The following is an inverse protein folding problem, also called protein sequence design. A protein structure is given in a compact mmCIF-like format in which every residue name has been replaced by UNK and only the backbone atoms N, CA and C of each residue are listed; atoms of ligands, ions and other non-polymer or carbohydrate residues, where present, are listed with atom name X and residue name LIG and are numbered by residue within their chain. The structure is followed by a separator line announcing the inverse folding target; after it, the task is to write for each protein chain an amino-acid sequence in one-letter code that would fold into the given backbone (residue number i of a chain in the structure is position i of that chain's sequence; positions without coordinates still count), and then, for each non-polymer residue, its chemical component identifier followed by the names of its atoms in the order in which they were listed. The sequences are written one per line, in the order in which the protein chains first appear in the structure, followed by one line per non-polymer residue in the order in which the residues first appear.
data_IF_399633410754
#
_entry.id   IF_399633410754
#
_cell.length_a   1.000
_cell.length_b   1.000
_cell.length_c   1.000
_cell.angle_alpha   90.00
_cell.angle_beta   90.00
_cell.angle_gamma   90.00
#
_symmetry.space_group_name_H-M   'P 1'
#
loop_
_entity.id
_entity.type
_entity.pdbx_description
1 polymer ?
2 non-polymer ?
3 non-polymer ?
4 non-polymer ?
5 water ?
#
# COMPACT_ATOMS: atom_id res chain seq x y z
N UNK A 1 -1.02 6.22 -18.38
CA UNK A 1 -1.64 5.02 -19.03
C UNK A 1 -1.09 3.71 -18.44
N UNK A 2 -1.90 2.64 -18.45
CA UNK A 2 -1.43 1.26 -18.21
C UNK A 2 -1.70 0.41 -19.45
N UNK A 3 -0.76 -0.46 -19.78
CA UNK A 3 -0.95 -1.48 -20.80
C UNK A 3 -0.99 -1.00 -22.25
N UNK A 4 -0.58 0.25 -22.48
CA UNK A 4 -0.57 0.83 -23.83
C UNK A 4 0.79 0.63 -24.46
N UNK A 5 0.87 0.86 -25.77
CA UNK A 5 2.10 0.62 -26.53
C UNK A 5 3.31 1.21 -25.79
N UNK A 6 4.34 0.39 -25.61
CA UNK A 6 5.51 0.75 -24.83
C UNK A 6 6.65 1.01 -25.79
N UNK A 7 7.14 2.24 -25.79
CA UNK A 7 8.27 2.58 -26.63
C UNK A 7 9.55 1.96 -26.03
N UNK A 8 10.57 1.92 -26.87
CA UNK A 8 11.87 1.39 -26.52
C UNK A 8 12.52 2.19 -25.40
N UNK A 9 13.19 1.49 -24.49
CA UNK A 9 14.05 2.16 -23.51
C UNK A 9 15.25 2.76 -24.24
N UNK A 10 15.77 3.89 -23.76
CA UNK A 10 17.05 4.35 -24.29
C UNK A 10 18.22 3.49 -23.83
N UNK A 11 19.39 3.68 -24.44
CA UNK A 11 20.63 3.10 -23.93
C UNK A 11 20.81 3.51 -22.47
N UNK A 12 21.21 2.56 -21.64
CA UNK A 12 21.48 2.79 -20.22
C UNK A 12 22.72 2.02 -19.82
N UNK A 13 23.54 2.60 -18.96
CA UNK A 13 24.73 1.92 -18.44
C UNK A 13 24.50 1.61 -16.98
N UNK A 14 24.50 0.32 -16.63
CA UNK A 14 24.26 -0.10 -15.24
C UNK A 14 24.91 -1.46 -15.05
N UNK A 15 25.07 -1.88 -13.78
CA UNK A 15 25.69 -3.17 -13.53
C UNK A 15 24.91 -4.33 -14.10
N UNK A 16 25.63 -5.28 -14.67
CA UNK A 16 25.01 -6.48 -15.23
C UNK A 16 24.42 -7.33 -14.11
N UNK A 17 23.17 -7.77 -14.26
CA UNK A 17 22.64 -8.72 -13.28
C UNK A 17 23.34 -10.03 -13.52
N UNK A 18 23.85 -10.64 -12.46
CA UNK A 18 24.57 -11.90 -12.62
C UNK A 18 23.72 -13.04 -12.09
N UNK A 19 23.53 -14.00 -12.96
CA UNK A 19 22.62 -15.10 -12.74
C UNK A 19 23.01 -15.99 -11.54
N UNK A 20 24.31 -16.15 -11.32
CA UNK A 20 24.83 -17.01 -10.25
C UNK A 20 25.22 -16.24 -8.99
N UNK A 21 24.82 -14.96 -8.95
CA UNK A 21 24.84 -14.12 -7.77
C UNK A 21 23.42 -13.63 -7.47
N UNK A 22 22.79 -14.16 -6.42
CA UNK A 22 21.69 -13.38 -5.85
C UNK A 22 22.28 -12.24 -5.04
N UNK A 23 21.67 -11.07 -5.15
CA UNK A 23 21.82 -9.96 -4.21
C UNK A 23 21.38 -10.39 -2.81
N UNK A 24 20.09 -10.66 -2.68
CA UNK A 24 19.51 -11.01 -1.39
C UNK A 24 19.40 -12.52 -1.25
N UNK A 25 20.19 -13.07 -0.33
CA UNK A 25 20.14 -14.48 0.08
C UNK A 25 19.50 -14.71 1.44
N UNK A 26 19.15 -13.62 2.13
CA UNK A 26 18.63 -13.65 3.49
C UNK A 26 17.10 -13.65 3.55
N UNK A 27 16.45 -13.36 2.42
CA UNK A 27 15.00 -13.22 2.39
C UNK A 27 14.44 -13.82 1.11
N UNK A 28 13.16 -14.16 1.17
CA UNK A 28 12.37 -14.59 0.01
C UNK A 28 12.06 -13.36 -0.84
N UNK A 29 12.45 -13.39 -2.11
CA UNK A 29 12.26 -12.25 -3.00
C UNK A 29 11.21 -12.51 -4.10
N UNK A 30 10.61 -13.69 -4.10
CA UNK A 30 9.51 -14.00 -5.04
C UNK A 30 8.55 -14.92 -4.33
N UNK A 31 7.24 -14.69 -4.50
CA UNK A 31 6.25 -15.56 -3.88
C UNK A 31 6.09 -16.87 -4.68
N UNK A 32 5.39 -17.88 -4.12
CA UNK A 32 5.18 -19.13 -4.89
C UNK A 32 4.25 -19.00 -6.08
N UNK A 33 3.58 -17.86 -6.23
CA UNK A 33 2.83 -17.55 -7.45
C UNK A 33 3.57 -16.55 -8.36
N UNK A 34 4.89 -16.40 -8.14
CA UNK A 34 5.78 -15.66 -9.04
C UNK A 34 5.51 -14.16 -9.01
N UNK A 35 5.14 -13.66 -7.83
CA UNK A 35 5.08 -12.23 -7.60
C UNK A 35 6.35 -11.77 -6.89
N UNK A 36 7.01 -10.75 -7.40
CA UNK A 36 8.14 -10.24 -6.63
C UNK A 36 7.77 -9.74 -5.24
N UNK A 37 8.69 -9.96 -4.29
CA UNK A 37 8.62 -9.35 -2.95
C UNK A 37 9.69 -8.27 -2.95
N UNK A 38 9.25 -7.03 -2.73
CA UNK A 38 10.10 -5.87 -2.98
C UNK A 38 10.94 -5.52 -1.74
N UNK A 39 12.24 -5.80 -1.85
CA UNK A 39 13.26 -5.46 -0.86
C UNK A 39 14.32 -4.61 -1.51
N UNK A 40 15.03 -3.82 -0.70
CA UNK A 40 16.18 -3.10 -1.20
C UNK A 40 17.22 -4.10 -1.71
N UNK A 41 17.79 -3.79 -2.87
CA UNK A 41 18.76 -4.67 -3.51
C UNK A 41 18.16 -5.52 -4.61
N UNK A 42 16.83 -5.61 -4.69
CA UNK A 42 16.17 -6.40 -5.73
C UNK A 42 15.84 -5.65 -7.00
N UNK A 43 15.88 -4.33 -6.98
CA UNK A 43 15.48 -3.52 -8.14
C UNK A 43 16.49 -2.44 -8.47
N UNK A 44 16.59 -2.15 -9.76
CA UNK A 44 17.34 -1.03 -10.29
C UNK A 44 16.29 0.03 -10.56
N UNK A 45 16.27 1.05 -9.71
CA UNK A 45 15.28 2.11 -9.80
C UNK A 45 15.40 2.94 -11.07
N UNK A 46 16.59 3.01 -11.66
CA UNK A 46 16.76 3.75 -12.91
C UNK A 46 16.00 3.09 -14.05
N UNK A 47 16.07 1.76 -14.12
CA UNK A 47 15.32 1.03 -15.14
C UNK A 47 13.81 1.21 -14.93
N UNK A 48 13.37 1.06 -13.68
CA UNK A 48 11.95 1.16 -13.40
C UNK A 48 11.44 2.59 -13.63
N UNK A 49 12.20 3.58 -13.22
CA UNK A 49 11.77 4.95 -13.47
C UNK A 49 11.61 5.23 -14.95
N UNK A 50 12.55 4.74 -15.76
CA UNK A 50 12.44 4.86 -17.21
C UNK A 50 11.15 4.22 -17.71
N UNK A 51 10.88 2.97 -17.30
CA UNK A 51 9.72 2.26 -17.79
C UNK A 51 8.44 3.00 -17.47
N UNK A 52 8.29 3.43 -16.21
CA UNK A 52 7.07 4.10 -15.80
C UNK A 52 6.94 5.53 -16.33
N UNK A 53 8.04 6.27 -16.46
CA UNK A 53 7.97 7.62 -17.07
C UNK A 53 7.58 7.53 -18.53
N UNK A 54 8.06 6.51 -19.23
CA UNK A 54 7.71 6.35 -20.65
C UNK A 54 6.22 6.07 -20.84
N UNK A 55 5.54 5.62 -19.81
CA UNK A 55 4.05 5.52 -19.80
C UNK A 55 3.32 6.75 -19.24
N UNK A 56 4.05 7.80 -18.84
CA UNK A 56 3.49 8.98 -18.18
C UNK A 56 2.54 8.59 -17.04
N UNK A 57 3.06 7.73 -16.17
CA UNK A 57 2.29 7.13 -15.09
C UNK A 57 1.87 8.19 -14.09
N UNK A 58 0.58 8.16 -13.72
CA UNK A 58 0.05 8.99 -12.64
C UNK A 58 -0.35 8.11 -11.46
N UNK A 59 0.13 8.46 -10.27
CA UNK A 59 -0.17 7.68 -9.06
C UNK A 59 -1.07 8.52 -8.16
N UNK A 60 -2.21 7.96 -7.76
CA UNK A 60 -3.07 8.54 -6.76
C UNK A 60 -2.71 7.98 -5.40
N UNK A 61 -2.72 8.82 -4.38
CA UNK A 61 -2.48 8.38 -3.00
C UNK A 61 -3.67 8.81 -2.18
N UNK A 62 -4.37 7.85 -1.58
CA UNK A 62 -5.50 8.16 -0.72
C UNK A 62 -5.08 8.11 0.73
N UNK A 63 -5.60 9.06 1.51
CA UNK A 63 -5.34 9.10 2.94
C UNK A 63 -6.52 9.74 3.64
N UNK A 64 -6.87 9.16 4.78
CA UNK A 64 -7.99 9.62 5.58
C UNK A 64 -7.50 10.29 6.85
N UNK A 65 -8.02 11.48 7.13
CA UNK A 65 -7.64 12.24 8.30
C UNK A 65 -8.90 12.82 8.95
N UNK A 66 -9.50 12.00 9.80
CA UNK A 66 -10.80 12.25 10.39
C UNK A 66 -10.59 12.51 11.87
N UNK A 67 -11.36 13.46 12.41
CA UNK A 67 -11.29 13.85 13.82
C UNK A 67 -9.85 14.25 14.18
N UNK A 68 -9.25 13.68 15.23
CA UNK A 68 -7.96 14.19 15.71
C UNK A 68 -6.80 13.87 14.76
N UNK A 69 -7.05 12.95 13.82
CA UNK A 69 -5.98 12.49 12.94
C UNK A 69 -5.60 13.52 11.88
N UNK A 70 -6.34 14.64 11.78
CA UNK A 70 -5.87 15.75 10.95
C UNK A 70 -4.48 16.24 11.36
N UNK A 71 -4.11 16.09 12.63
CA UNK A 71 -2.80 16.52 13.12
C UNK A 71 -1.61 15.81 12.45
N UNK A 72 -1.85 14.63 11.88
CA UNK A 72 -0.81 13.84 11.22
C UNK A 72 -0.51 14.29 9.77
N UNK A 73 -1.40 15.08 9.18
CA UNK A 73 -1.28 15.43 7.76
C UNK A 73 -0.02 16.22 7.37
N UNK A 74 0.41 17.14 8.22
CA UNK A 74 1.56 17.99 7.83
C UNK A 74 2.79 17.14 7.60
N UNK A 75 3.14 16.32 8.59
CA UNK A 75 4.33 15.48 8.46
C UNK A 75 4.13 14.44 7.34
N UNK A 76 2.94 13.87 7.26
CA UNK A 76 2.68 12.86 6.24
C UNK A 76 2.94 13.43 4.83
N UNK A 77 2.34 14.58 4.54
CA UNK A 77 2.42 15.18 3.21
C UNK A 77 3.79 15.76 2.90
N UNK A 78 4.41 16.40 3.90
CA UNK A 78 5.72 17.02 3.66
C UNK A 78 6.78 15.95 3.41
N UNK A 79 6.68 14.83 4.10
CA UNK A 79 7.61 13.74 3.87
C UNK A 79 7.27 12.98 2.60
N UNK A 80 5.98 12.91 2.25
CA UNK A 80 5.62 12.33 0.94
C UNK A 80 6.26 13.12 -0.19
N UNK A 81 6.30 14.44 -0.05
CA UNK A 81 6.94 15.26 -1.04
C UNK A 81 8.43 14.95 -1.20
N UNK A 82 9.09 14.60 -0.10
CA UNK A 82 10.51 14.25 -0.17
C UNK A 82 10.77 12.86 -0.76
N UNK A 83 9.83 11.94 -0.60
CA UNK A 83 10.13 10.52 -0.81
C UNK A 83 9.22 9.68 -1.68
N UNK A 84 7.99 10.14 -1.93
CA UNK A 84 6.95 9.34 -2.59
C UNK A 84 6.87 9.69 -4.07
N UNK A 85 7.30 8.75 -4.93
CA UNK A 85 7.12 8.87 -6.39
C UNK A 85 7.70 10.18 -6.93
N UNK A 86 8.81 10.64 -6.39
CA UNK A 86 9.39 11.88 -6.85
C UNK A 86 9.81 11.74 -8.32
N UNK A 87 9.40 12.69 -9.14
CA UNK A 87 9.63 12.66 -10.59
C UNK A 87 8.46 12.21 -11.39
N UNK A 88 7.48 11.57 -10.74
CA UNK A 88 6.28 11.07 -11.38
C UNK A 88 5.10 11.97 -11.07
N UNK A 89 4.01 11.81 -11.81
CA UNK A 89 2.79 12.57 -11.54
C UNK A 89 2.07 11.96 -10.36
N UNK A 90 1.74 12.78 -9.37
CA UNK A 90 1.08 12.34 -8.15
C UNK A 90 -0.16 13.18 -7.89
N UNK A 91 -1.23 12.51 -7.50
CA UNK A 91 -2.46 13.16 -7.07
C UNK A 91 -2.79 12.64 -5.68
N UNK A 92 -2.71 13.52 -4.69
CA UNK A 92 -3.13 13.17 -3.35
C UNK A 92 -4.62 13.39 -3.19
N UNK A 93 -5.30 12.45 -2.54
CA UNK A 93 -6.72 12.59 -2.22
C UNK A 93 -6.83 12.50 -0.72
N UNK A 94 -7.08 13.63 -0.07
CA UNK A 94 -7.13 13.72 1.36
C UNK A 94 -8.60 13.76 1.75
N UNK A 95 -9.06 12.72 2.43
CA UNK A 95 -10.44 12.60 2.92
C UNK A 95 -10.51 13.06 4.36
N UNK A 96 -11.36 14.05 4.66
CA UNK A 96 -11.40 14.61 6.00
C UNK A 96 -12.78 15.13 6.33
N UNK A 97 -13.07 15.17 7.62
CA UNK A 97 -14.27 15.87 8.10
C UNK A 97 -13.99 17.35 8.42
N UNK A 98 -12.73 17.78 8.29
CA UNK A 98 -12.31 19.15 8.64
C UNK A 98 -11.45 19.73 7.51
N UNK A 99 -12.06 20.08 6.37
CA UNK A 99 -11.25 20.64 5.27
C UNK A 99 -10.35 21.81 5.67
N UNK A 100 -10.79 22.65 6.60
CA UNK A 100 -10.01 23.80 7.04
C UNK A 100 -8.78 23.43 7.86
N UNK A 101 -8.73 22.21 8.38
CA UNK A 101 -7.60 21.74 9.17
C UNK A 101 -6.52 21.08 8.30
N UNK A 102 -6.76 20.97 6.99
CA UNK A 102 -5.72 20.42 6.10
C UNK A 102 -4.60 21.47 5.99
N UNK A 103 -3.37 21.09 6.32
CA UNK A 103 -2.25 22.05 6.25
C UNK A 103 -1.94 22.44 4.81
N UNK A 104 -1.47 23.68 4.63
CA UNK A 104 -1.10 24.16 3.30
C UNK A 104 0.33 23.67 3.07
N UNK A 105 0.47 22.64 2.25
CA UNK A 105 1.77 21.99 2.02
C UNK A 105 2.20 22.34 0.60
N UNK A 106 3.46 22.76 0.47
CA UNK A 106 4.01 23.13 -0.81
C UNK A 106 4.39 21.88 -1.60
N UNK A 107 3.92 21.79 -2.83
CA UNK A 107 4.13 20.61 -3.65
C UNK A 107 5.11 20.86 -4.78
N UNK A 108 5.88 19.83 -5.11
CA UNK A 108 6.70 19.80 -6.31
C UNK A 108 5.88 19.83 -7.58
N UNK A 109 6.52 20.17 -8.69
CA UNK A 109 5.82 20.24 -9.97
C UNK A 109 5.22 18.88 -10.37
N UNK A 110 4.07 18.91 -11.02
CA UNK A 110 3.42 17.69 -11.46
C UNK A 110 2.67 16.93 -10.40
N UNK A 111 2.41 17.58 -9.28
CA UNK A 111 1.79 16.97 -8.12
C UNK A 111 0.64 17.84 -7.68
N UNK A 112 -0.46 17.21 -7.30
CA UNK A 112 -1.62 17.97 -6.90
C UNK A 112 -2.31 17.32 -5.74
N UNK A 113 -3.11 18.09 -5.01
CA UNK A 113 -3.81 17.60 -3.83
C UNK A 113 -5.26 18.06 -3.92
N UNK A 114 -6.17 17.11 -3.70
CA UNK A 114 -7.60 17.38 -3.60
C UNK A 114 -8.08 17.06 -2.20
N UNK A 115 -8.85 17.97 -1.60
CA UNK A 115 -9.46 17.76 -0.29
C UNK A 115 -10.89 17.31 -0.56
N UNK A 116 -11.26 16.16 -0.02
CA UNK A 116 -12.58 15.59 -0.18
C UNK A 116 -13.18 15.52 1.19
N UNK A 117 -14.30 16.19 1.36
CA UNK A 117 -14.97 16.17 2.63
C UNK A 117 -15.84 14.92 2.80
N UNK A 118 -15.78 14.33 3.99
CA UNK A 118 -16.61 13.20 4.34
C UNK A 118 -17.21 13.44 5.71
N UNK A 119 -18.12 12.56 6.10
CA UNK A 119 -18.70 12.60 7.44
C UNK A 119 -17.76 11.93 8.44
N UNK A 120 -17.81 12.36 9.69
CA UNK A 120 -17.09 11.70 10.78
C UNK A 120 -17.98 10.61 11.36
N UNK A 121 -17.38 9.56 11.93
CA UNK A 121 -18.16 8.49 12.60
C UNK A 121 -19.02 9.06 13.74
N UNK A 128 -12.24 3.70 10.45
CA UNK A 128 -11.21 2.91 9.79
C UNK A 128 -11.80 1.94 8.78
N UNK A 129 -12.97 1.38 9.11
CA UNK A 129 -13.68 0.39 8.26
C UNK A 129 -14.47 0.93 7.07
N UNK A 130 -14.85 2.22 7.09
CA UNK A 130 -15.58 2.89 5.97
C UNK A 130 -14.69 3.46 4.85
N UNK A 131 -13.39 3.33 4.98
CA UNK A 131 -12.51 3.74 3.89
C UNK A 131 -12.76 2.90 2.64
N UNK A 132 -13.03 1.61 2.85
CA UNK A 132 -13.35 0.73 1.72
C UNK A 132 -14.53 1.24 0.91
N UNK A 133 -15.61 1.67 1.58
CA UNK A 133 -16.76 2.30 0.90
C UNK A 133 -16.40 3.55 0.11
N UNK A 134 -15.65 4.47 0.73
CA UNK A 134 -15.34 5.75 0.07
C UNK A 134 -14.49 5.53 -1.19
N UNK A 135 -13.50 4.65 -1.09
CA UNK A 135 -12.62 4.36 -2.21
C UNK A 135 -13.40 3.72 -3.35
N UNK A 136 -14.34 2.80 -3.03
CA UNK A 136 -15.03 1.98 -4.03
C UNK A 136 -16.38 2.49 -4.55
N UNK A 137 -17.17 3.12 -3.69
CA UNK A 137 -18.54 3.60 -4.04
C UNK A 137 -18.60 5.04 -4.51
N UNK A 138 -17.92 5.93 -3.80
CA UNK A 138 -18.02 7.38 -4.08
C UNK A 138 -16.98 7.91 -5.08
N UNK A 139 -15.80 7.30 -5.13
CA UNK A 139 -14.69 7.85 -5.91
C UNK A 139 -14.31 7.04 -7.15
N UNK A 140 -15.14 6.06 -7.52
CA UNK A 140 -14.81 5.15 -8.60
C UNK A 140 -14.54 5.85 -9.93
N UNK A 141 -15.49 6.69 -10.34
CA UNK A 141 -15.38 7.41 -11.60
C UNK A 141 -14.24 8.42 -11.56
N UNK A 142 -14.09 9.13 -10.44
CA UNK A 142 -13.02 10.13 -10.27
C UNK A 142 -11.64 9.50 -10.52
N UNK A 143 -11.38 8.42 -9.81
CA UNK A 143 -10.07 7.76 -9.91
C UNK A 143 -9.77 7.20 -11.29
N UNK A 144 -10.76 6.57 -11.93
CA UNK A 144 -10.58 6.04 -13.27
C UNK A 144 -10.21 7.13 -14.26
N UNK A 145 -10.74 8.33 -14.06
CA UNK A 145 -10.46 9.43 -14.99
C UNK A 145 -9.11 10.11 -14.72
N UNK A 146 -8.59 10.02 -13.50
CA UNK A 146 -7.48 10.87 -13.06
C UNK A 146 -6.14 10.19 -12.83
N UNK A 147 -6.13 8.90 -12.49
CA UNK A 147 -4.86 8.25 -12.15
C UNK A 147 -4.82 6.85 -12.76
N UNK A 148 -3.61 6.31 -12.85
CA UNK A 148 -3.36 4.96 -13.34
C UNK A 148 -3.32 3.93 -12.21
N UNK A 149 -2.68 4.31 -11.12
CA UNK A 149 -2.55 3.45 -9.93
C UNK A 149 -3.08 4.17 -8.71
N UNK A 150 -3.56 3.42 -7.73
CA UNK A 150 -3.98 3.96 -6.45
C UNK A 150 -3.17 3.29 -5.38
N UNK A 151 -2.71 4.09 -4.42
CA UNK A 151 -1.99 3.67 -3.23
C UNK A 151 -2.80 4.15 -2.05
N UNK A 152 -3.15 3.25 -1.14
CA UNK A 152 -4.09 3.56 -0.05
C UNK A 152 -3.37 3.33 1.26
N UNK A 153 -3.18 4.38 2.05
CA UNK A 153 -2.37 4.29 3.26
C UNK A 153 -3.03 4.95 4.46
N UNK A 154 -2.56 4.55 5.62
CA UNK A 154 -2.84 5.22 6.89
C UNK A 154 -2.07 6.55 6.98
N UNK A 155 -2.64 7.47 7.77
CA UNK A 155 -2.09 8.84 7.88
C UNK A 155 -1.08 9.02 9.02
N UNK A 156 -1.13 8.15 10.03
CA UNK A 156 -0.30 8.29 11.24
C UNK A 156 1.09 7.73 10.99
N UNK A 157 1.73 8.28 9.96
CA UNK A 157 2.90 7.70 9.33
C UNK A 157 3.76 8.82 8.79
N UNK A 158 5.01 8.49 8.51
CA UNK A 158 5.89 9.40 7.81
C UNK A 158 6.78 8.64 6.84
N UNK A 159 7.14 9.28 5.75
CA UNK A 159 8.12 8.72 4.81
C UNK A 159 9.50 9.11 5.29
N UNK A 160 10.39 8.14 5.36
CA UNK A 160 11.79 8.41 5.65
C UNK A 160 12.77 8.10 4.54
N UNK A 161 12.32 7.35 3.53
CA UNK A 161 13.20 6.93 2.46
C UNK A 161 12.33 6.66 1.25
N UNK A 162 12.99 6.34 0.16
CA UNK A 162 12.35 6.17 -1.14
C UNK A 162 11.17 5.20 -1.11
N UNK A 163 10.02 5.68 -1.58
CA UNK A 163 8.89 4.82 -1.95
C UNK A 163 8.50 5.22 -3.36
N UNK A 164 8.77 4.37 -4.33
CA UNK A 164 8.59 4.74 -5.73
C UNK A 164 7.96 3.68 -6.58
N UNK A 165 8.20 3.78 -7.88
CA UNK A 165 7.46 2.97 -8.84
C UNK A 165 7.74 1.47 -8.75
N UNK A 166 8.80 1.06 -8.02
CA UNK A 166 9.00 -0.34 -7.74
C UNK A 166 7.77 -1.03 -7.13
N UNK A 167 6.88 -0.26 -6.48
CA UNK A 167 5.70 -0.88 -5.86
C UNK A 167 4.58 -1.13 -6.84
N UNK A 168 4.59 -0.43 -7.97
CA UNK A 168 3.42 -0.41 -8.85
C UNK A 168 3.27 -1.70 -9.66
N UNK A 169 2.02 -2.14 -9.77
CA UNK A 169 1.64 -3.48 -10.26
C UNK A 169 0.13 -3.52 -10.22
N UNK A 170 -0.51 -4.52 -10.86
CA UNK A 170 -1.95 -4.52 -10.76
C UNK A 170 -2.52 -4.60 -9.35
N UNK A 171 -1.91 -5.39 -8.45
CA UNK A 171 -2.42 -5.51 -7.08
C UNK A 171 -1.29 -5.80 -6.11
N UNK A 172 -1.15 -4.98 -5.05
CA UNK A 172 -0.14 -5.27 -4.04
C UNK A 172 -0.68 -5.16 -2.63
N UNK A 173 -0.08 -5.98 -1.77
CA UNK A 173 -0.18 -5.82 -0.32
C UNK A 173 1.20 -5.71 0.28
N UNK A 174 1.22 -5.40 1.57
CA UNK A 174 2.46 -5.13 2.32
C UNK A 174 2.55 -6.08 3.49
N UNK A 175 3.69 -6.72 3.66
CA UNK A 175 3.90 -7.59 4.83
C UNK A 175 3.87 -6.81 6.13
N UNK A 176 3.01 -7.25 7.05
CA UNK A 176 2.88 -6.58 8.34
C UNK A 176 4.19 -6.72 9.11
N UNK A 177 4.71 -5.62 9.67
CA UNK A 177 6.03 -5.67 10.32
C UNK A 177 6.07 -6.56 11.56
N UNK A 178 4.94 -6.78 12.19
CA UNK A 178 4.86 -7.65 13.38
C UNK A 178 4.95 -9.13 13.14
N UNK A 179 4.69 -9.57 11.91
CA UNK A 179 4.43 -10.98 11.66
C UNK A 179 5.17 -11.61 10.49
N UNK A 180 6.10 -10.87 9.88
CA UNK A 180 6.75 -11.39 8.67
C UNK A 180 7.56 -12.68 8.90
N UNK A 181 8.05 -12.87 10.12
CA UNK A 181 8.77 -14.09 10.49
C UNK A 181 7.92 -15.16 11.12
N UNK A 182 6.60 -14.94 11.25
CA UNK A 182 5.71 -15.82 11.97
C UNK A 182 5.18 -16.94 11.12
N UNK A 183 4.82 -18.05 11.74
CA UNK A 183 4.15 -19.13 11.02
C UNK A 183 2.64 -18.83 10.96
N UNK A 184 1.96 -19.41 9.99
CA UNK A 184 0.57 -18.99 9.64
C UNK A 184 -0.44 -19.22 10.78
N UNK A 185 -0.22 -20.25 11.59
CA UNK A 185 -1.09 -20.50 12.75
C UNK A 185 -1.10 -19.33 13.74
N UNK A 186 0.00 -18.57 13.83
CA UNK A 186 0.12 -17.41 14.69
C UNK A 186 -0.43 -16.12 14.10
N UNK A 187 -0.72 -16.14 12.80
CA UNK A 187 -1.29 -14.95 12.18
C UNK A 187 -2.62 -14.63 12.83
N UNK A 188 -2.90 -13.33 13.02
CA UNK A 188 -4.15 -12.93 13.66
C UNK A 188 -5.26 -12.72 12.63
N UNK A 189 -5.40 -13.69 11.72
CA UNK A 189 -6.55 -13.72 10.85
C UNK A 189 -7.85 -13.85 11.65
N UNK A 190 -8.95 -13.46 11.04
CA UNK A 190 -10.27 -13.82 11.61
C UNK A 190 -10.42 -15.35 11.60
N UNK A 191 -10.71 -15.95 12.77
CA UNK A 191 -10.79 -17.41 12.92
C UNK A 191 -12.20 -17.95 13.17
N UNK A 192 -13.19 -17.08 13.26
CA UNK A 192 -14.60 -17.54 13.44
C UNK A 192 -15.21 -17.80 12.07
N UNK A 193 -15.66 -19.06 11.80
CA UNK A 193 -16.33 -19.40 10.54
C UNK A 193 -17.57 -18.57 10.18
N UNK A 194 -18.14 -17.89 11.17
CA UNK A 194 -19.33 -17.08 10.96
C UNK A 194 -19.02 -15.76 10.26
N UNK A 195 -17.73 -15.37 10.20
CA UNK A 195 -17.31 -14.15 9.52
C UNK A 195 -16.87 -14.44 8.09
N UNK A 196 -17.23 -13.52 7.19
CA UNK A 196 -16.75 -13.54 5.83
C UNK A 196 -15.22 -13.49 5.73
N UNK A 197 -14.55 -12.94 6.76
CA UNK A 197 -13.08 -12.85 6.75
C UNK A 197 -12.37 -14.13 7.24
N UNK A 198 -13.14 -15.15 7.58
CA UNK A 198 -12.60 -16.38 8.16
C UNK A 198 -11.51 -17.02 7.31
N UNK A 199 -10.37 -17.31 7.94
CA UNK A 199 -9.30 -18.11 7.34
C UNK A 199 -8.93 -19.22 8.34
N UNK A 200 -9.03 -20.50 7.92
CA UNK A 200 -8.59 -21.63 8.75
C UNK A 200 -7.10 -21.62 9.05
N UNK A 201 -6.71 -22.31 10.12
CA UNK A 201 -5.31 -22.35 10.58
C UNK A 201 -4.31 -22.98 9.60
N UNK A 202 -4.79 -23.79 8.65
CA UNK A 202 -3.93 -24.39 7.61
C UNK A 202 -3.90 -23.62 6.28
N UNK A 203 -4.48 -22.42 6.27
CA UNK A 203 -4.42 -21.55 5.08
C UNK A 203 -3.72 -20.24 5.41
N UNK A 204 -3.25 -19.56 4.37
CA UNK A 204 -2.61 -18.26 4.52
C UNK A 204 -1.22 -18.28 3.92
N UNK A 205 -0.90 -17.25 3.15
CA UNK A 205 0.46 -17.04 2.68
C UNK A 205 1.21 -16.13 3.63
N UNK A 206 0.66 -14.94 3.83
CA UNK A 206 1.29 -13.87 4.60
C UNK A 206 0.22 -13.15 5.43
N UNK A 207 0.66 -12.39 6.42
CA UNK A 207 -0.20 -11.45 7.08
C UNK A 207 0.07 -10.04 6.57
N UNK A 208 -0.89 -9.50 5.83
CA UNK A 208 -0.73 -8.19 5.20
C UNK A 208 -1.29 -7.10 6.11
N UNK A 209 -0.67 -5.92 6.10
CA UNK A 209 -1.18 -4.84 6.96
C UNK A 209 -2.18 -4.00 6.18
N UNK A 210 -3.28 -3.63 6.83
CA UNK A 210 -4.30 -2.80 6.20
C UNK A 210 -3.85 -1.40 5.85
N UNK A 211 -2.71 -0.97 6.38
CA UNK A 211 -2.20 0.40 6.29
C UNK A 211 -1.52 0.78 5.00
N UNK A 212 -1.32 -0.17 4.06
CA UNK A 212 -0.60 0.10 2.80
C UNK A 212 -0.94 -0.99 1.81
N UNK A 213 -1.86 -0.69 0.88
CA UNK A 213 -2.15 -1.58 -0.23
C UNK A 213 -2.41 -0.72 -1.44
N UNK A 214 -2.53 -1.34 -2.60
CA UNK A 214 -2.74 -0.56 -3.82
C UNK A 214 -2.73 -1.40 -5.05
N UNK A 215 -2.65 -0.74 -6.18
CA UNK A 215 -2.66 -1.42 -7.46
C UNK A 215 -3.20 -0.53 -8.54
N UNK A 216 -3.57 -1.13 -9.65
CA UNK A 216 -4.27 -0.36 -10.68
C UNK A 216 -5.61 0.10 -10.12
N UNK A 217 -6.19 1.12 -10.72
CA UNK A 217 -7.48 1.61 -10.24
C UNK A 217 -8.51 0.48 -10.30
N UNK A 218 -8.54 -0.27 -11.39
CA UNK A 218 -9.50 -1.37 -11.51
C UNK A 218 -9.34 -2.40 -10.39
N UNK A 219 -8.10 -2.80 -10.09
CA UNK A 219 -7.91 -3.84 -9.07
C UNK A 219 -8.17 -3.32 -7.67
N UNK A 220 -7.82 -2.07 -7.41
CA UNK A 220 -8.13 -1.47 -6.12
C UNK A 220 -9.64 -1.31 -5.93
N UNK A 221 -10.36 -0.96 -7.00
CA UNK A 221 -11.82 -0.87 -6.88
C UNK A 221 -12.40 -2.26 -6.64
N UNK A 222 -11.87 -3.29 -7.28
CA UNK A 222 -12.33 -4.66 -7.02
C UNK A 222 -12.13 -5.09 -5.57
N UNK A 223 -10.94 -4.79 -5.04
CA UNK A 223 -10.62 -5.15 -3.68
C UNK A 223 -11.50 -4.43 -2.69
N UNK A 224 -11.61 -3.11 -2.86
CA UNK A 224 -12.35 -2.31 -1.87
C UNK A 224 -13.84 -2.62 -1.93
N UNK A 225 -14.38 -2.84 -3.13
CA UNK A 225 -15.78 -3.26 -3.28
C UNK A 225 -16.00 -4.60 -2.57
N UNK A 226 -15.15 -5.58 -2.82
CA UNK A 226 -15.30 -6.90 -2.20
C UNK A 226 -15.22 -6.79 -0.70
N UNK A 227 -14.26 -6.02 -0.18
CA UNK A 227 -14.10 -5.92 1.27
C UNK A 227 -15.30 -5.20 1.88
N UNK A 228 -15.77 -4.14 1.23
CA UNK A 228 -16.96 -3.40 1.69
C UNK A 228 -18.18 -4.32 1.73
N UNK A 229 -18.40 -5.08 0.66
CA UNK A 229 -19.53 -6.04 0.64
C UNK A 229 -19.41 -7.09 1.75
N UNK A 230 -18.20 -7.62 1.98
CA UNK A 230 -18.01 -8.63 3.03
C UNK A 230 -18.24 -8.04 4.42
N UNK A 231 -17.81 -6.81 4.62
CA UNK A 231 -18.03 -6.13 5.90
C UNK A 231 -19.51 -5.88 6.16
N UNK A 232 -20.25 -5.57 5.10
CA UNK A 232 -21.72 -5.38 5.21
C UNK A 232 -22.40 -6.68 5.55
N UNK A 233 -21.96 -7.78 4.95
CA UNK A 233 -22.52 -9.10 5.30
C UNK A 233 -22.26 -9.39 6.78
N UNK A 234 -21.04 -9.18 7.24
CA UNK A 234 -20.74 -9.41 8.66
C UNK A 234 -21.61 -8.56 9.58
N UNK A 235 -21.79 -7.29 9.24
CA UNK A 235 -22.62 -6.39 10.04
C UNK A 235 -24.05 -6.94 10.12
N UNK A 236 -24.59 -7.38 8.99
CA UNK A 236 -25.94 -7.96 8.97
C UNK A 236 -26.06 -9.22 9.81
N UNK A 237 -24.98 -9.99 9.89
CA UNK A 237 -24.91 -11.19 10.74
C UNK A 237 -24.44 -10.97 12.18
N UNK A 238 -24.30 -9.71 12.60
CA UNK A 238 -23.90 -9.37 13.97
C UNK A 238 -22.51 -9.82 14.38
N UNK A 239 -21.56 -9.74 13.45
CA UNK A 239 -20.19 -10.12 13.77
C UNK A 239 -19.25 -9.05 13.21
N UNK A 240 -18.20 -8.75 13.95
CA UNK A 240 -17.21 -7.76 13.55
C UNK A 240 -15.86 -8.45 13.57
N UNK A 241 -15.17 -8.49 12.43
CA UNK A 241 -13.88 -9.17 12.33
C UNK A 241 -12.85 -8.58 13.30
N UNK A 242 -12.01 -9.46 13.82
CA UNK A 242 -11.04 -9.17 14.88
C UNK A 242 -10.18 -7.93 14.60
N UNK A 243 -9.71 -7.80 13.36
CA UNK A 243 -8.92 -6.63 12.97
C UNK A 243 -9.61 -5.87 11.83
N UNK A 244 -10.94 -5.93 11.81
CA UNK A 244 -11.73 -4.95 11.05
C UNK A 244 -11.38 -5.05 9.55
N UNK A 245 -11.16 -3.93 8.89
CA UNK A 245 -10.82 -3.93 7.46
C UNK A 245 -9.59 -4.79 7.14
N UNK A 246 -8.60 -4.81 8.04
CA UNK A 246 -7.41 -5.62 7.81
C UNK A 246 -7.71 -7.10 7.70
N UNK A 247 -8.68 -7.59 8.48
CA UNK A 247 -9.07 -8.99 8.38
C UNK A 247 -9.66 -9.34 7.03
N UNK A 248 -10.48 -8.43 6.50
CA UNK A 248 -11.07 -8.60 5.18
C UNK A 248 -10.07 -8.45 4.05
N UNK A 249 -9.15 -7.51 4.19
CA UNK A 249 -8.05 -7.38 3.23
C UNK A 249 -7.27 -8.68 3.15
N UNK A 250 -6.95 -9.27 4.30
CA UNK A 250 -6.24 -10.54 4.31
C UNK A 250 -7.00 -11.66 3.63
N UNK A 251 -8.30 -11.74 3.87
CA UNK A 251 -9.11 -12.76 3.18
C UNK A 251 -9.07 -12.53 1.67
N UNK A 252 -9.22 -11.27 1.23
CA UNK A 252 -9.22 -10.97 -0.19
C UNK A 252 -7.90 -11.37 -0.85
N UNK A 253 -6.78 -11.02 -0.22
CA UNK A 253 -5.47 -11.29 -0.80
C UNK A 253 -5.05 -12.75 -0.71
N UNK A 254 -5.69 -13.51 0.18
CA UNK A 254 -5.53 -14.97 0.15
C UNK A 254 -6.16 -15.55 -1.13
N UNK A 255 -7.35 -15.08 -1.44
CA UNK A 255 -8.14 -15.62 -2.54
C UNK A 255 -7.86 -14.96 -3.90
N UNK A 256 -7.21 -13.80 -3.88
CA UNK A 256 -6.83 -13.03 -5.07
C UNK A 256 -5.38 -12.63 -4.87
N UNK A 257 -4.46 -13.42 -5.39
CA UNK A 257 -3.05 -13.26 -5.04
C UNK A 257 -2.55 -11.91 -5.55
N UNK A 258 -1.83 -11.15 -4.71
CA UNK A 258 -1.24 -9.92 -5.20
C UNK A 258 -0.14 -10.16 -6.21
N UNK A 259 0.03 -9.25 -7.16
CA UNK A 259 1.05 -9.37 -8.20
C UNK A 259 2.43 -8.82 -7.81
N UNK A 260 2.47 -8.07 -6.71
CA UNK A 260 3.73 -7.79 -5.95
C UNK A 260 3.38 -7.79 -4.47
N UNK A 261 4.37 -8.08 -3.64
CA UNK A 261 4.24 -7.98 -2.20
C UNK A 261 5.33 -7.05 -1.74
N UNK A 262 4.98 -6.04 -0.94
CA UNK A 262 6.00 -5.14 -0.40
C UNK A 262 6.55 -5.69 0.91
N UNK A 263 7.87 -5.61 1.05
CA UNK A 263 8.50 -6.03 2.32
C UNK A 263 8.15 -5.06 3.43
N UNK A 264 8.50 -5.40 4.68
CA UNK A 264 8.20 -4.47 5.77
C UNK A 264 9.02 -3.20 5.79
N UNK A 265 9.98 -3.05 4.87
CA UNK A 265 10.58 -1.74 4.63
C UNK A 265 9.51 -0.69 4.41
N UNK A 266 8.39 -1.11 3.81
CA UNK A 266 7.32 -0.21 3.39
C UNK A 266 6.29 0.07 4.45
N UNK A 267 6.34 -0.63 5.59
CA UNK A 267 5.45 -0.33 6.72
C UNK A 267 6.12 -0.83 8.00
N UNK A 268 6.74 0.09 8.71
CA UNK A 268 7.58 -0.29 9.86
C UNK A 268 7.22 0.56 11.08
N UNK A 269 7.46 0.00 12.26
CA UNK A 269 7.35 0.74 13.50
C UNK A 269 8.66 0.56 14.26
N UNK A 270 9.52 1.57 14.21
CA UNK A 270 10.83 1.50 14.85
C UNK A 270 10.76 1.48 16.38
N UNK A 271 9.79 2.19 16.93
CA UNK A 271 9.65 2.19 18.40
C UNK A 271 9.36 0.79 18.92
N UNK A 272 8.47 0.09 18.23
CA UNK A 272 8.04 -1.24 18.66
C UNK A 272 8.97 -2.35 18.24
N UNK A 273 9.67 -2.18 17.12
CA UNK A 273 10.38 -3.30 16.49
C UNK A 273 11.86 -3.03 16.16
N UNK A 274 12.35 -1.83 16.42
CA UNK A 274 13.74 -1.52 16.21
C UNK A 274 14.13 -1.43 14.76
N UNK A 275 15.33 -1.89 14.44
CA UNK A 275 15.88 -1.81 13.07
C UNK A 275 16.68 -3.09 12.78
N UNK A 276 15.97 -4.16 12.43
CA UNK A 276 16.61 -5.45 12.18
C UNK A 276 17.57 -5.44 10.97
N UNK A 277 18.52 -6.36 10.98
CA UNK A 277 19.50 -6.46 9.92
C UNK A 277 18.88 -6.71 8.56
N UNK A 278 17.77 -7.45 8.52
CA UNK A 278 17.10 -7.74 7.24
C UNK A 278 16.44 -6.51 6.59
N UNK A 279 16.26 -5.43 7.35
CA UNK A 279 15.77 -4.16 6.79
C UNK A 279 16.93 -3.24 6.49
N UNK A 280 17.24 -3.08 5.22
CA UNK A 280 18.30 -2.18 4.81
C UNK A 280 17.85 -0.71 4.79
N UNK A 281 16.53 -0.51 4.63
CA UNK A 281 15.93 0.81 4.65
C UNK A 281 14.61 0.75 5.42
N UNK A 282 14.32 1.83 6.15
CA UNK A 282 13.00 2.01 6.75
C UNK A 282 12.34 3.13 5.95
N UNK A 283 11.38 2.76 5.10
CA UNK A 283 10.87 3.71 4.12
C UNK A 283 9.66 4.53 4.60
N UNK A 284 8.74 3.87 5.28
CA UNK A 284 7.43 4.45 5.64
C UNK A 284 7.13 3.88 7.01
N UNK A 285 7.03 4.76 8.00
CA UNK A 285 7.10 4.35 9.41
C UNK A 285 6.03 4.98 10.26
N UNK A 286 5.61 4.25 11.29
CA UNK A 286 4.60 4.75 12.24
C UNK A 286 5.08 5.95 13.04
N UNK A 287 4.21 6.93 13.18
CA UNK A 287 4.40 8.05 14.10
C UNK A 287 3.63 7.70 15.38
N UNK A 288 4.21 7.99 16.55
CA UNK A 288 3.47 7.87 17.82
C UNK A 288 2.02 8.40 17.83
N UNK A 289 1.10 7.57 18.36
CA UNK A 289 -0.36 7.79 18.25
C UNK A 289 -0.84 7.49 16.83
X LIG B 1 -1.98 3.54 11.74
X LIG C 1 3.85 -10.37 17.68
X LIG C 1 4.13 -8.88 17.95
X LIG C 1 3.27 -8.01 17.02
X LIG C 1 3.56 -6.53 17.20
X LIG C 1 2.79 -5.65 16.22
X LIG C 1 1.28 -5.74 16.42
X LIG C 1 0.68 -4.70 15.58
X LIG C 1 -0.67 -4.72 15.56
X LIG C 1 -1.10 -5.84 14.75
X LIG C 1 -2.51 -5.97 14.66
X LIG C 1 -2.81 -7.31 13.99
X LIG C 1 -2.43 -8.37 14.89
X LIG C 1 -3.08 -4.76 13.92
X LIG C 1 -2.54 -4.67 12.58
X LIG C 1 -2.68 -3.50 14.70
X LIG C 1 -1.14 -3.45 14.89
X LIG C 1 -0.77 -2.29 15.66
X LIG C 1 -0.54 -1.14 14.81
X LIG C 1 0.69 -1.38 14.12
X LIG C 1 1.86 -1.56 14.96
X LIG C 1 3.03 -1.93 14.07
X LIG C 1 2.02 -0.34 15.85
X LIG C 1 2.38 0.81 15.05
X LIG C 1 0.71 -0.05 16.63
X LIG C 1 0.85 1.12 17.47
X LIG C 1 -0.46 0.10 15.69
X LIG C 1 -1.64 0.21 16.48
X LIG D 1 -8.49 7.25 11.16
X LIG D 1 -8.89 8.59 11.23
X LIG D 1 -9.44 9.07 12.35
X LIG D 1 -9.69 8.28 13.42
X LIG D 1 -9.33 6.94 13.38
X LIG D 1 -8.74 6.44 12.22
X LIG D 1 -8.65 9.34 10.27
X LIG D 1 -10.24 8.78 14.44
X LIG D 1 -7.87 6.78 9.90
X LIG D 1 -6.43 7.28 9.74
X LIG D 1 -6.05 7.38 8.37
X LIG D 1 -5.69 6.16 10.40
X LIG D 1 -6.44 4.93 9.88
X LIG D 1 -7.82 5.35 9.90
X LIG D 1 -4.29 6.17 10.09
X LIG D 1 -6.33 3.65 10.67
X LIG D 1 -6.43 3.91 12.08
X LIG D 1 -5.16 3.81 13.00
X LIG D 1 -5.52 4.40 14.34
X LIG D 1 -3.95 4.34 12.26
X LIG D 1 -5.06 2.21 13.18
X LIG D 1 -3.81 1.34 13.64
X LIG D 1 -4.09 0.61 14.93
X LIG D 1 -2.55 2.18 13.60
X LIG D 1 -3.71 0.34 12.47
X LIG D 1 -4.48 -0.86 12.46
X LIG D 1 -3.89 -1.82 11.46
X LIG D 1 -3.93 -1.17 10.09
X LIG D 1 -5.35 -0.76 9.73
X LIG D 1 -5.99 0.04 10.86
X LIG D 1 -7.48 0.23 10.73
X LIG D 1 -2.54 -2.09 11.83
X LIG D 1 -3.38 -2.09 9.17
X LIG D 1 -5.24 0.05 8.52
X LIG D 1 -5.82 -0.54 12.17
X LIG D 1 -8.18 -1.01 10.93
#
# INVERSE_FOLDING_TARGET
AIGEFMVSLPRMVYPQPKVLTPCRKDVLVVTPWLAPIVWEGTFNIDILNEQFRLQNTTIGLTVFAIKKYVAFLKLFLETAEKHFMVGHRVHYYVFTDQPAAVPRVTLGTGRQLSVLEVRAYKRWQDVSMRRMEMISDFCERRFLSEVDYLVCVDVDMEFRDHVGVEILTPLFGTLHPGFYGSSREAFTYERRPQSQAYIPKDEGDFYYMGAFFGGSVQEVQRLTRACHQAMMVDQANGIEAVWHDESHLNKYLLRHKPTKVLSPEYLWDQQLLGWPAVLRKLRFTAVPKNHQAVRNPE
MN MN
DA8 C16 C15 C14 C13 C12 C11 O1 C1 O5 C5 C6 O6 C4 O4 C3 C2 O2 C1F O5F C5F C6F C4F O4F C3F O3F C2F O2F
UPG N1 C2 N3 C4 C5 C6 O2 O4 C1C C2C O2C C3C C4C O4C O3C C5C O5C PA O1A O2A O3A PB O1B O2B O3B C1' C2' C3' C4' C5' C6' O2' O3' O4' O5' O6'
#
